data_IF_777306602241
#
_entry.id   IF_777306602241
#
_cell.length_a   1.000
_cell.length_b   1.000
_cell.length_c   1.000
_cell.angle_alpha   90.00
_cell.angle_beta   90.00
_cell.angle_gamma   90.00
#
_symmetry.space_group_name_H-M   'P 1'
#
loop_
_entity.id
_entity.type
_entity.pdbx_description
1 polymer ?
#
# COMPACT_ATOMS: atom_id res chain seq x y z
N UNK A 1 28.41 -3.62 -9.72
CA UNK A 1 26.93 -3.86 -8.64
C UNK A 1 26.95 -4.40 -7.09
N UNK A 2 28.16 -5.05 -6.46
CA UNK A 2 28.53 -5.51 -5.09
C UNK A 2 29.27 -3.67 -4.47
N UNK A 3 29.93 -3.29 -5.12
CA UNK A 3 30.64 -1.97 -5.06
C UNK A 3 29.32 -0.85 -4.96
N UNK A 4 28.43 -0.93 -5.68
CA UNK A 4 27.57 0.12 -5.95
C UNK A 4 26.62 -0.17 -5.29
N UNK A 5 25.97 -1.56 -4.27
CA UNK A 5 25.31 -2.20 -3.32
C UNK A 5 25.78 -1.32 -1.97
N UNK A 6 27.14 -1.91 -1.76
CA UNK A 6 28.04 -1.27 -0.74
C UNK A 6 27.57 0.19 -0.28
N UNK A 7 27.79 1.06 -1.36
CA UNK A 7 27.58 2.71 -1.81
C UNK A 7 25.84 2.82 -1.04
N UNK A 8 25.27 2.56 -1.50
CA UNK A 8 23.70 2.42 -1.38
C UNK A 8 23.03 2.27 0.16
N UNK A 9 24.08 1.54 0.68
CA UNK A 9 23.75 0.58 2.21
C UNK A 9 24.55 1.99 3.05
N UNK A 10 25.13 2.86 2.49
CA UNK A 10 25.89 4.03 3.47
C UNK A 10 24.71 4.96 3.17
N UNK A 11 23.98 5.23 2.50
CA UNK A 11 22.80 5.89 2.51
C UNK A 11 22.14 5.66 3.48
N UNK A 12 21.70 6.73 4.68
CA UNK A 12 20.93 6.45 5.52
C UNK A 12 19.51 6.67 5.34
N UNK A 13 19.31 6.95 4.08
CA UNK A 13 17.69 7.42 3.65
C UNK A 13 17.38 6.17 3.32
N UNK A 14 18.56 5.61 1.96
CA UNK A 14 17.96 4.56 1.56
C UNK A 14 17.43 2.82 2.52
N UNK A 15 18.67 3.18 3.66
CA UNK A 15 18.61 1.69 4.34
C UNK A 15 17.26 1.71 5.01
N UNK A 16 16.73 2.83 5.41
CA UNK A 16 15.73 3.12 6.56
C UNK A 16 14.47 2.67 5.43
N UNK A 17 14.32 3.11 3.85
CA UNK A 17 13.29 3.32 3.11
C UNK A 17 13.00 1.71 2.56
N UNK A 18 14.30 0.89 2.57
CA UNK A 18 14.56 -0.40 1.71
C UNK A 18 13.56 -1.70 2.95
N UNK A 19 14.35 -1.56 4.66
CA UNK A 19 13.94 -1.70 5.39
C UNK A 19 12.46 -1.54 5.49
N UNK A 20 11.89 -0.68 5.76
CA UNK A 20 10.29 -0.37 5.87
C UNK A 20 9.79 -1.03 4.17
N UNK A 21 10.22 -1.19 3.26
CA UNK A 21 9.50 -1.72 2.23
C UNK A 21 9.72 -3.24 2.05
N UNK A 22 10.71 -3.54 2.53
CA UNK A 22 10.81 -5.24 3.03
C UNK A 22 9.48 -5.76 3.87
N UNK A 23 9.29 -4.67 4.99
CA UNK A 23 8.53 -5.20 5.94
C UNK A 23 6.86 -4.71 4.77
N UNK A 24 6.58 -3.62 4.52
CA UNK A 24 5.42 -3.30 3.98
C UNK A 24 5.49 -4.54 2.87
N UNK A 25 6.42 -4.89 2.36
CA UNK A 25 5.77 -5.95 0.88
C UNK A 25 5.59 -7.75 1.55
N UNK A 26 5.95 -7.61 3.08
CA UNK A 26 5.58 -8.79 3.52
C UNK A 26 3.89 -8.89 3.77
N UNK A 27 3.52 -7.56 4.37
CA UNK A 27 1.98 -7.39 4.55
C UNK A 27 1.29 -7.35 3.41
N UNK A 28 1.90 -6.62 2.45
CA UNK A 28 1.08 -6.75 1.09
C UNK A 28 0.64 -8.06 0.30
N UNK A 29 1.70 -8.46 0.45
CA UNK A 29 1.84 -10.02 -0.03
C UNK A 29 0.66 -11.24 0.69
N UNK A 30 0.52 -10.98 2.60
CA UNK A 30 -0.16 -11.78 3.23
C UNK A 30 -1.49 -10.85 3.13
N UNK A 31 -1.81 -9.89 2.85
CA UNK A 31 -3.25 -9.07 2.75
C UNK A 31 -4.34 -9.83 2.10
N UNK A 32 -3.77 -9.97 0.43
CA UNK A 32 -5.06 -10.58 -0.20
C UNK A 32 -5.30 -11.99 0.58
N UNK A 33 -4.12 -12.81 0.66
CA UNK A 33 -5.24 -14.17 1.24
C UNK A 33 -5.74 -13.78 2.54
N UNK A 34 -4.88 -13.09 3.69
CA UNK A 34 -5.98 -12.72 4.90
C UNK A 34 -7.42 -12.27 4.13
N UNK A 35 -7.15 -11.52 3.44
CA UNK A 35 -8.86 -10.89 2.92
C UNK A 35 -9.83 -12.22 2.38
N UNK A 36 -9.25 -12.72 1.48
CA UNK A 36 -9.80 -13.98 1.03
C UNK A 36 -10.28 -14.42 1.99
N UNK A 37 -9.63 -15.41 2.80
CA UNK A 37 -9.92 -16.13 4.03
C UNK A 37 -10.73 -15.46 4.62
N UNK A 38 -10.61 -14.66 5.17
CA UNK A 38 -11.39 -13.77 6.30
C UNK A 38 -12.94 -13.29 5.31
N UNK A 39 -13.18 -13.30 4.43
CA UNK A 39 -14.44 -13.10 3.54
C UNK A 39 -15.21 -14.11 3.22
N UNK A 40 -14.74 -15.02 2.91
CA UNK A 40 -14.95 -16.51 3.06
C UNK A 40 -15.51 -17.05 4.05
N UNK A 41 -15.11 -16.55 5.32
CA UNK A 41 -15.83 -17.25 6.39
C UNK A 41 -16.51 -16.30 6.98
N UNK A 42 -17.02 -15.42 6.55
CA UNK A 42 -18.41 -14.62 7.15
C UNK A 42 -19.82 -15.43 6.49
N UNK A 43 -20.64 -15.63 7.68
CA UNK A 43 -21.85 -16.31 7.61
C UNK A 43 -22.48 -16.06 6.06
N UNK A 44 -22.99 -16.74 4.84
CA UNK A 44 -23.75 -16.68 4.15
C UNK A 44 -22.06 -15.79 2.91
N UNK A 45 -21.46 -15.91 2.83
CA UNK A 45 -20.40 -14.94 2.20
C UNK A 45 -20.19 -16.06 1.05
N UNK A 46 -19.42 -15.90 -0.14
CA UNK A 46 -19.39 -16.47 -1.12
C UNK A 46 -18.34 -16.20 -2.38
N UNK A 47 -18.36 -16.60 -3.48
CA UNK A 47 -16.87 -15.67 -4.13
C UNK A 47 -17.69 -14.75 -5.07
N UNK A 48 -19.08 -14.40 -4.84
CA UNK A 48 -19.27 -12.87 -5.04
C UNK A 48 -19.11 -11.97 -4.38
N UNK A 49 -19.11 -11.96 -3.14
CA UNK A 49 -18.84 -11.45 -2.21
C UNK A 49 -17.60 -11.34 -1.99
N UNK A 50 -16.48 -11.84 -2.04
CA UNK A 50 -15.25 -11.48 -2.36
C UNK A 50 -14.99 -11.26 -3.58
N UNK A 51 -15.16 -11.19 -4.80
CA UNK A 51 -15.06 -10.64 -5.89
C UNK A 51 -16.10 -8.75 -5.76
N UNK A 52 -16.94 -8.77 -4.75
CA UNK A 52 -17.33 -7.51 -4.35
C UNK A 52 -16.24 -6.37 -4.11
N UNK A 53 -15.99 -7.26 -2.78
CA UNK A 53 -15.17 -6.69 -1.74
C UNK A 53 -13.59 -6.40 -2.77
N UNK A 54 -13.19 -7.18 -3.53
CA UNK A 54 -11.79 -7.01 -4.43
C UNK A 54 -11.99 -5.62 -5.45
N UNK A 55 -13.40 -5.71 -6.15
CA UNK A 55 -13.78 -4.67 -6.67
C UNK A 55 -13.91 -3.32 -6.20
N UNK A 56 -14.10 -3.38 -5.24
CA UNK A 56 -14.76 -2.38 -4.02
C UNK A 56 -13.71 -1.67 -4.05
N UNK A 57 -12.22 -2.07 -3.85
CA UNK A 57 -10.61 -1.65 -4.04
C UNK A 57 -10.10 -1.39 -5.05
N UNK A 58 -10.27 -1.80 -6.17
CA UNK A 58 -9.66 -1.93 -7.82
C UNK A 58 -10.45 -0.55 -8.20
N UNK A 59 -11.51 -0.76 -8.34
CA UNK A 59 -12.65 0.56 -8.84
C UNK A 59 -11.77 1.87 -8.42
N UNK A 60 -11.51 2.50 -7.49
CA UNK A 60 -11.42 3.78 -7.05
C UNK A 60 -10.10 3.68 -7.22
N UNK A 61 -8.73 2.25 -6.83
CA UNK A 61 -7.59 2.57 -7.49
C UNK A 61 -7.28 3.27 -9.14
N UNK A 62 -8.05 2.38 -9.46
CA UNK A 62 -7.75 2.91 -11.06
C UNK A 62 -8.35 3.80 -11.72
N UNK A 63 -9.67 4.83 -10.69
CA UNK A 63 -10.18 5.73 -10.82
C UNK A 63 -9.32 6.94 -10.35
N UNK A 64 -8.82 7.03 -9.61
CA UNK A 64 -8.03 7.92 -8.57
C UNK A 64 -6.66 7.75 -9.15
N UNK A 65 -6.34 7.11 -9.29
CA UNK A 65 -4.65 6.83 -9.92
C UNK A 65 -3.89 8.12 -10.79
N UNK A 66 -4.41 8.80 -11.97
CA UNK A 66 -4.34 9.49 -12.34
C UNK A 66 -4.10 10.95 -11.59
N UNK A 67 -5.29 11.15 -10.80
CA UNK A 67 -5.25 12.43 -9.74
C UNK A 67 -4.17 12.10 -8.96
N UNK A 68 -3.26 10.96 -8.16
CA UNK A 68 -2.51 10.69 -6.89
C UNK A 68 -0.91 11.30 -7.67
N UNK A 69 -0.43 11.08 -9.45
CA UNK A 69 0.45 11.74 -9.75
C UNK A 69 0.44 13.44 -9.61
N UNK A 70 -1.27 13.96 -9.55
CA UNK A 70 -0.73 15.58 -9.55
C UNK A 70 -0.36 15.75 -7.80
N UNK A 71 -1.53 15.10 -7.04
CA UNK A 71 -1.66 14.93 -5.75
C UNK A 71 0.06 14.87 -5.26
N UNK A 72 0.56 14.10 -5.59
CA UNK A 72 2.63 13.60 -5.29
C UNK A 72 3.08 14.90 -5.22
N UNK A 73 2.81 15.60 -6.52
CA UNK A 73 3.83 16.78 -7.07
C UNK A 73 3.60 17.81 -6.36
N UNK A 74 1.92 18.00 -5.92
CA UNK A 74 1.68 19.05 -5.26
C UNK A 74 1.44 19.20 -4.02
N UNK A 75 1.46 18.08 -2.70
CA UNK A 75 1.13 18.42 -1.98
C UNK A 75 3.04 17.20 -1.00
N UNK A 76 3.88 17.13 -1.99
CA UNK A 76 5.07 16.41 -1.80
C UNK A 76 5.16 15.06 -1.37
N UNK A 77 5.81 14.36 -2.19
CA UNK A 77 6.11 12.60 -2.37
C UNK A 77 5.94 12.41 -0.93
N UNK A 78 7.01 12.53 -0.58
CA UNK A 78 7.26 11.65 1.26
C UNK A 78 6.43 11.87 2.53
N UNK A 79 5.65 13.25 2.10
CA UNK A 79 4.31 13.63 2.93
C UNK A 79 3.16 12.43 2.67
N UNK A 80 3.22 12.95 1.30
CA UNK A 80 2.03 11.80 1.06
C UNK A 80 1.90 10.46 1.02
N UNK A 81 3.05 9.62 0.89
CA UNK A 81 3.19 8.23 1.15
C UNK A 81 3.42 8.23 2.58
N UNK A 82 3.80 9.17 3.56
CA UNK A 82 3.55 8.93 5.11
C UNK A 82 2.50 8.94 5.66
N UNK A 83 1.48 9.58 5.21
CA UNK A 83 0.59 10.12 5.36
C UNK A 83 -0.81 9.28 5.14
N UNK A 84 -1.07 8.55 3.88
CA UNK A 84 -1.67 7.44 3.09
C UNK A 84 -1.29 6.28 3.88
N UNK A 85 0.34 6.15 4.32
CA UNK A 85 0.77 4.54 5.27
C UNK A 85 -0.36 5.06 6.87
N UNK A 86 0.22 5.68 6.98
CA UNK A 86 -1.12 6.15 8.38
C UNK A 86 -1.71 6.17 8.46
N UNK A 87 -3.04 6.85 7.63
CA UNK A 87 -4.47 6.24 7.45
C UNK A 87 -4.72 4.97 6.88
N UNK A 88 -4.03 4.17 6.05
CA UNK A 88 -4.17 2.79 5.66
C UNK A 88 -3.94 2.00 6.58
N UNK A 89 -3.09 1.99 7.74
CA UNK A 89 -2.36 1.54 8.67
C UNK A 89 -3.94 1.18 9.61
N UNK A 90 -4.49 2.48 10.16
CA UNK A 90 -5.98 2.67 11.18
C UNK A 90 -6.81 1.68 10.81
N UNK A 91 -7.06 1.80 8.96
CA UNK A 91 -7.89 1.36 8.42
C UNK A 91 -7.53 -0.34 8.10
N UNK A 92 -6.19 -0.80 8.45
CA UNK A 92 -6.17 -2.33 8.65
C UNK A 92 -6.65 -2.59 9.85
N UNK A 93 -6.23 -1.82 10.93
CA UNK A 93 -6.11 -2.08 12.81
C UNK A 93 -8.06 -2.19 12.69
N UNK A 94 -8.89 -1.40 12.29
CA UNK A 94 -10.27 -1.23 12.13
C UNK A 94 -11.21 -3.02 11.36
N UNK A 95 -10.40 -3.17 10.44
CA UNK A 95 -10.69 -4.38 9.80
C UNK A 95 -10.09 -5.52 10.88
N UNK A 96 -9.08 -5.88 11.11
CA UNK A 96 -8.32 -6.85 12.21
C UNK A 96 -9.31 -6.87 13.50
N UNK A 97 -9.75 -5.76 13.99
CA UNK A 97 -10.21 -5.66 14.93
C UNK A 97 -11.94 -6.19 14.96
N UNK A 98 -12.58 -5.51 13.78
CA UNK A 98 -14.21 -6.24 13.39
C UNK A 98 -14.02 -7.52 13.40
N UNK A 99 -12.84 -8.50 12.51
CA UNK A 99 -12.44 -9.63 12.37
C UNK A 99 -12.75 -10.30 13.87
N UNK A 100 -11.75 -9.79 14.75
CA UNK A 100 -11.66 -10.44 16.02
C UNK A 100 -13.02 -10.36 17.18
N UNK A 101 -13.56 -9.56 16.62
CA UNK A 101 -14.70 -9.22 17.63
C UNK A 101 -16.14 -9.64 16.89
N UNK A 102 -15.84 -10.09 15.69
CA UNK A 102 -17.27 -11.10 15.01
C UNK A 102 -17.80 -10.33 14.55
N UNK A 103 -17.77 -8.77 14.41
CA UNK A 103 -18.46 -7.54 13.42
C UNK A 103 -18.24 -7.61 12.25
N UNK A 104 -17.10 -8.10 11.80
CA UNK A 104 -16.69 -8.00 10.29
C UNK A 104 -18.33 -8.26 9.57
N UNK A 105 -18.16 -7.65 8.25
CA UNK A 105 -18.95 -7.51 7.40
C UNK A 105 -18.91 -7.29 5.97
N UNK A 106 -19.68 -7.39 5.06
CA UNK A 106 -19.32 -7.24 3.76
C UNK A 106 -19.01 -5.85 3.30
N UNK A 107 -20.18 -4.77 3.86
CA UNK A 107 -20.48 -3.79 3.97
C UNK A 107 -19.26 -2.68 4.35
N UNK A 108 -18.75 -3.37 5.42
CA UNK A 108 -17.51 -2.62 6.51
C UNK A 108 -15.73 -3.12 5.09
N UNK A 109 -16.39 -4.25 4.85
CA UNK A 109 -14.76 -4.75 3.89
C UNK A 109 -14.83 -3.84 2.87
N UNK A 110 -15.95 -3.51 1.87
CA UNK A 110 -16.22 -2.72 1.02
C UNK A 110 -15.75 -1.39 1.29
N UNK A 111 -16.39 -0.44 2.16
CA UNK A 111 -16.13 0.18 2.38
C UNK A 111 -13.85 0.82 2.51
N UNK A 112 -14.27 0.07 3.62
CA UNK A 112 -12.79 -0.25 3.42
C UNK A 112 -11.57 -0.46 2.64
N UNK A 113 -12.16 -1.68 1.31
CA UNK A 113 -11.55 -1.85 -0.03
C UNK A 113 -11.37 -0.25 -0.85
N UNK A 114 -12.52 0.64 -1.02
CA UNK A 114 -12.73 1.89 -1.31
C UNK A 114 -12.08 2.74 -0.92
N UNK A 115 -11.72 2.91 0.75
CA UNK A 115 -10.08 3.93 1.22
C UNK A 115 -8.91 3.35 0.96
N UNK A 116 -8.76 1.74 0.94
CA UNK A 116 -7.59 1.59 0.35
C UNK A 116 -7.26 1.68 -1.21
N UNK A 117 -8.16 1.71 -2.12
CA UNK A 117 -8.41 2.06 -3.43
C UNK A 117 -7.49 3.42 -3.67
N UNK A 118 -8.45 4.89 -3.06
CA UNK A 118 -7.97 5.66 -2.79
C UNK A 118 -6.54 5.79 -2.83
N UNK A 119 -6.23 5.21 -0.97
CA UNK A 119 -4.60 5.68 -0.38
C UNK A 119 -3.91 5.08 -1.81
N UNK A 120 -4.18 3.55 -2.17
CA UNK A 120 -2.96 2.98 -2.99
C UNK A 120 -2.79 3.81 -4.60
N UNK A 121 -4.08 4.62 -5.08
CA UNK A 121 -4.05 5.34 -6.14
C UNK A 121 -3.09 6.95 -5.98
N UNK A 122 -2.87 7.14 -4.61
CA UNK A 122 -1.73 8.03 -4.07
C UNK A 122 -1.04 7.58 -4.04
N UNK A 123 -0.55 6.39 -3.18
CA UNK A 123 0.59 6.00 -2.70
C UNK A 123 1.54 5.59 -4.07
N UNK A 124 1.03 4.96 -4.92
CA UNK A 124 2.08 4.41 -6.21
C UNK A 124 2.62 5.56 -6.75
N UNK A 125 2.06 6.45 -6.99
CA UNK A 125 3.07 7.49 -8.02
C UNK A 125 3.79 8.19 -6.88
N UNK A 126 3.24 8.37 -5.65
CA UNK A 126 4.15 9.32 -4.73
C UNK A 126 5.41 8.41 -4.45
N UNK A 127 4.90 7.16 -4.55
CA UNK A 127 6.37 6.30 -3.67
C UNK A 127 7.14 6.32 -5.05
N UNK A 128 6.92 6.32 -6.42
CA UNK A 128 8.01 6.03 -7.42
C UNK A 128 8.41 6.98 -7.88
N UNK A 129 8.81 8.15 -7.41
CA UNK A 129 9.22 9.39 -7.13
C UNK A 129 10.14 9.66 -6.18
N UNK A 130 10.04 8.88 -5.05
CA UNK A 130 11.24 9.11 -3.73
C UNK A 130 12.46 8.48 -3.96
N UNK A 131 12.42 7.58 -4.71
CA UNK A 131 13.89 7.19 -4.92
C UNK A 131 15.07 8.22 -5.91
N UNK A 132 14.45 8.90 -6.57
CA UNK A 132 15.42 9.73 -7.22
C UNK A 132 15.80 10.95 -6.49
N UNK A 133 14.70 11.36 -5.41
CA UNK A 133 15.06 12.28 -4.09
C UNK A 133 16.18 11.61 -3.07
N UNK A 134 16.18 10.69 -3.14
CA UNK A 134 17.18 9.79 -1.92
C UNK A 134 18.85 9.57 -2.54
N UNK A 135 18.54 9.13 -3.60
CA UNK A 135 19.87 7.98 -4.33
C UNK A 135 20.31 9.10 -5.18
N UNK A 136 22.17 9.23 -5.53
CA UNK A 136 22.07 9.97 -6.90
C UNK A 136 22.25 9.50 -8.29
N UNK A 137 22.26 9.98 -8.69
CA UNK A 137 21.88 9.66 -9.74
C UNK A 137 22.73 8.61 -10.93
N UNK A 138 23.95 8.50 -10.31
CA UNK A 138 25.09 7.11 -11.36
C UNK A 138 24.07 6.04 -9.95
N UNK A 139 23.71 5.91 -9.19
CA UNK A 139 23.40 4.52 -8.53
C UNK A 139 21.85 4.48 -8.39
N UNK A 140 20.74 5.17 -9.51
CA UNK A 140 19.93 5.08 -9.29
C UNK A 140 19.31 4.04 -9.82
N UNK A 141 20.22 3.21 -11.40
CA UNK A 141 20.13 1.77 -11.66
C UNK A 141 20.26 0.89 -11.25
N UNK A 142 20.67 0.59 -9.94
CA UNK A 142 21.17 -0.25 -9.09
C UNK A 142 20.50 -0.84 -7.75
N UNK A 143 19.43 0.87 -7.25
CA UNK A 143 19.29 0.70 -6.84
C UNK A 143 17.46 0.47 -6.95
N UNK A 144 17.37 0.66 -8.22
CA UNK A 144 15.77 -0.24 -8.64
C UNK A 144 16.00 -1.65 -9.65
N UNK A 145 17.09 -2.19 -9.18
CA UNK A 145 17.03 -3.58 -9.85
C UNK A 145 17.25 -4.47 -8.70
#
# INVERSE_FOLDING_TARGET
MKKELSELWKIREFRHLLIARVISNFGNGITPIALAFGVLSLPGADAGSLSLVTTATMVPLVLFMLIGGVAADRFGRTHLVGVTDIIGSVFVGVSAFAFISGHASIPLLCFNGVVFGVLNALWYPAFSGIMPLIVPNPLLQAANS
#
